data_IF_402359172911
#
_entry.id   IF_402359172911
#
_cell.length_a   1.000
_cell.length_b   1.000
_cell.length_c   1.000
_cell.angle_alpha   90.00
_cell.angle_beta   90.00
_cell.angle_gamma   90.00
#
_symmetry.space_group_name_H-M   'P 1'
#
loop_
_entity.id
_entity.type
_entity.pdbx_description
1 polymer ?
#
# COMPACT_ATOMS: atom_id res chain seq x y z
N UNK A 1 -25.97 -6.42 0.99
CA UNK A 1 -26.20 -7.40 -0.47
C UNK A 1 -26.08 -8.73 -0.11
N UNK A 2 -26.89 -9.75 -0.44
CA UNK A 2 -25.86 -11.02 0.02
C UNK A 2 -25.43 -11.28 -1.36
N UNK A 3 -24.42 -11.31 -1.47
CA UNK A 3 -23.68 -11.55 -3.06
C UNK A 3 -23.62 -13.03 -3.35
N UNK A 4 -23.61 -14.07 -2.47
CA UNK A 4 -24.09 -15.48 -3.01
C UNK A 4 -25.62 -15.44 -3.37
N UNK A 5 -26.19 -14.67 -3.93
CA UNK A 5 -27.51 -14.70 -4.10
C UNK A 5 -27.29 -13.68 -5.41
N UNK A 6 -26.19 -13.51 -6.38
CA UNK A 6 -25.70 -12.56 -7.68
C UNK A 6 -24.96 -13.63 -8.26
N UNK A 7 -24.00 -13.90 -7.35
CA UNK A 7 -22.73 -14.94 -7.96
C UNK A 7 -22.85 -16.27 -7.00
N UNK A 8 -22.04 -17.39 -8.34
CA UNK A 8 -22.17 -19.04 -8.15
C UNK A 8 -21.48 -19.10 -6.96
N UNK A 9 -22.21 -19.71 -5.97
CA UNK A 9 -21.79 -19.95 -4.53
C UNK A 9 -20.72 -21.40 -5.02
N UNK A 10 -19.63 -21.00 -3.94
CA UNK A 10 -18.73 -22.25 -3.24
C UNK A 10 -18.01 -22.00 -1.99
N UNK A 11 -16.81 -22.46 -2.16
CA UNK A 11 -15.90 -22.64 -0.71
C UNK A 11 -15.53 -21.01 -0.40
N UNK A 12 -15.60 -19.95 -1.42
CA UNK A 12 -15.39 -18.92 -1.14
C UNK A 12 -16.33 -17.78 -0.45
N UNK A 13 -17.32 -18.52 -0.03
CA UNK A 13 -18.54 -17.73 0.34
C UNK A 13 -18.14 -18.06 1.87
N UNK A 14 -17.91 -19.36 2.52
CA UNK A 14 -17.35 -19.38 3.73
C UNK A 14 -16.00 -19.23 4.50
N UNK A 15 -14.93 -19.59 3.28
CA UNK A 15 -13.63 -19.04 3.06
C UNK A 15 -12.92 -17.13 2.96
N UNK A 16 -11.84 -17.33 2.83
CA UNK A 16 -11.19 -16.41 1.88
C UNK A 16 -10.56 -17.12 0.64
N UNK A 17 -11.17 -17.13 -0.25
CA UNK A 17 -10.74 -18.25 -1.55
C UNK A 17 -11.12 -16.90 -2.27
N UNK A 18 -10.62 -16.15 -3.11
CA UNK A 18 -10.49 -15.41 -4.19
C UNK A 18 -10.44 -16.60 -5.52
N UNK A 19 -9.52 -17.45 -5.66
CA UNK A 19 -9.09 -18.04 -6.51
C UNK A 19 -10.63 -19.21 -6.98
N UNK A 20 -11.46 -19.55 -5.75
CA UNK A 20 -13.08 -20.32 -5.92
C UNK A 20 -13.70 -19.48 -6.63
N UNK A 21 -14.03 -18.22 -5.88
CA UNK A 21 -15.00 -17.01 -6.41
C UNK A 21 -14.31 -16.98 -8.00
N UNK A 22 -12.95 -16.68 -8.57
CA UNK A 22 -12.98 -16.12 -9.94
C UNK A 22 -12.92 -17.85 -10.79
N UNK A 23 -12.61 -19.05 -10.39
CA UNK A 23 -13.15 -19.41 -11.26
C UNK A 23 -14.82 -19.97 -11.14
N UNK A 24 -15.57 -20.27 -10.39
CA UNK A 24 -17.27 -20.02 -10.37
C UNK A 24 -17.76 -19.15 -11.43
N UNK A 25 -17.11 -17.69 -11.38
CA UNK A 25 -17.80 -16.36 -11.71
C UNK A 25 -17.40 -15.56 -12.78
N UNK A 26 -15.77 -16.12 -13.34
CA UNK A 26 -15.64 -15.31 -14.29
C UNK A 26 -16.23 -16.08 -16.13
N UNK A 27 -16.24 -14.93 -16.86
CA UNK A 27 -17.11 -15.42 -18.33
C UNK A 27 -15.99 -15.41 -18.80
N UNK A 28 -15.37 -16.50 -19.68
CA UNK A 28 -14.16 -16.02 -20.76
C UNK A 28 -14.20 -15.28 -21.53
N UNK A 29 -13.36 -14.55 -22.16
CA UNK A 29 -13.64 -13.95 -23.23
C UNK A 29 -12.82 -14.78 -24.35
N UNK A 30 -13.45 -14.85 -25.95
CA UNK A 30 -12.54 -15.04 -27.05
C UNK A 30 -12.76 -14.99 -28.18
N UNK A 31 -13.44 -13.17 -28.00
CA UNK A 31 -13.16 -12.43 -29.16
C UNK A 31 -12.07 -11.57 -29.32
N UNK A 32 -12.48 -10.26 -30.00
CA UNK A 32 -11.44 -9.45 -30.46
C UNK A 32 -11.64 -8.13 -29.44
N UNK A 33 -10.94 -6.79 -30.19
CA UNK A 33 -10.44 -5.71 -29.09
C UNK A 33 -12.31 -4.58 -29.84
N UNK A 34 -13.00 -5.23 -30.57
CA UNK A 34 -14.02 -4.28 -31.53
C UNK A 34 -14.85 -3.79 -30.34
N UNK A 35 -14.84 -4.42 -29.40
CA UNK A 35 -16.09 -3.97 -28.15
C UNK A 35 -15.40 -2.90 -27.74
N UNK A 36 -14.20 -2.47 -27.41
CA UNK A 36 -13.51 -1.57 -26.52
C UNK A 36 -13.76 -0.01 -27.00
N UNK A 37 -14.30 0.85 -26.11
CA UNK A 37 -14.58 1.74 -25.88
C UNK A 37 -13.48 2.85 -25.86
N UNK A 38 -13.51 4.45 -26.29
CA UNK A 38 -12.71 5.36 -26.04
C UNK A 38 -12.47 5.96 -24.98
N UNK A 39 -11.58 6.69 -24.44
CA UNK A 39 -11.65 7.59 -23.43
C UNK A 39 -12.61 8.54 -23.47
N UNK A 40 -13.29 8.48 -22.03
CA UNK A 40 -14.66 9.63 -21.89
C UNK A 40 -13.91 10.66 -21.74
N UNK A 41 -14.75 12.55 -21.76
CA UNK A 41 -13.84 13.83 -21.79
C UNK A 41 -13.05 14.14 -19.97
N UNK A 42 -14.29 13.27 -19.09
CA UNK A 42 -13.70 13.34 -17.40
C UNK A 42 -12.20 12.39 -18.04
N UNK A 43 -11.80 11.58 -18.36
CA UNK A 43 -10.89 10.42 -18.47
C UNK A 43 -9.77 11.05 -19.17
N UNK A 44 -9.48 12.41 -20.37
CA UNK A 44 -8.98 13.13 -20.73
C UNK A 44 -8.60 14.48 -19.98
N UNK A 45 -9.73 14.97 -19.50
CA UNK A 45 -9.58 16.04 -18.43
C UNK A 45 -8.44 15.45 -17.07
N UNK A 46 -8.71 14.86 -16.34
CA UNK A 46 -8.05 14.31 -15.37
C UNK A 46 -6.49 13.91 -15.75
N UNK A 47 -6.48 13.14 -16.87
CA UNK A 47 -5.08 12.80 -17.41
C UNK A 47 -4.15 14.06 -17.72
N UNK A 48 -5.15 15.54 -18.41
CA UNK A 48 -4.16 16.54 -19.31
C UNK A 48 -3.81 17.19 -17.42
N UNK A 49 -4.11 16.81 -16.20
CA UNK A 49 -3.66 17.49 -15.24
C UNK A 49 -2.66 16.48 -14.55
N UNK A 50 -2.30 15.28 -14.99
CA UNK A 50 -1.62 14.49 -15.07
C UNK A 50 -0.22 14.67 -15.53
N UNK A 51 -0.51 15.00 -16.83
CA UNK A 51 0.39 15.41 -18.03
C UNK A 51 1.06 17.08 -17.76
N UNK A 52 0.53 18.00 -17.17
CA UNK A 52 0.61 19.06 -16.66
C UNK A 52 1.59 18.63 -15.69
N UNK A 53 1.42 17.84 -13.94
CA UNK A 53 2.03 17.51 -13.13
C UNK A 53 2.95 16.78 -13.41
N UNK A 54 3.28 16.25 -14.14
CA UNK A 54 4.81 15.17 -14.51
C UNK A 54 5.42 15.77 -16.17
N UNK A 55 5.06 16.91 -16.47
CA UNK A 55 6.14 18.24 -17.08
C UNK A 55 6.42 19.05 -15.91
N UNK A 56 5.74 19.23 -14.95
CA UNK A 56 6.37 19.71 -13.92
C UNK A 56 7.40 19.35 -13.09
N UNK A 57 7.08 18.08 -12.80
CA UNK A 57 8.25 16.89 -12.27
C UNK A 57 9.62 16.54 -13.22
N UNK A 58 9.41 16.35 -14.16
CA UNK A 58 10.48 17.01 -15.49
C UNK A 58 11.23 17.71 -15.49
N UNK A 59 10.70 19.17 -15.34
CA UNK A 59 11.39 20.70 -14.90
C UNK A 59 12.31 20.39 -13.54
N UNK A 60 11.95 19.58 -12.96
CA UNK A 60 12.08 19.74 -11.38
C UNK A 60 13.55 18.50 -11.51
N UNK A 61 13.83 18.34 -12.17
CA UNK A 61 14.66 16.93 -12.40
C UNK A 61 14.33 15.37 -11.65
N UNK A 62 12.68 15.36 -11.92
CA UNK A 62 12.61 14.10 -11.19
C UNK A 62 11.94 14.12 -9.81
N UNK A 63 11.45 15.06 -9.21
CA UNK A 63 10.50 15.04 -7.98
C UNK A 63 9.65 16.27 -8.16
N UNK A 64 8.58 16.52 -8.37
CA UNK A 64 7.44 17.28 -7.80
C UNK A 64 6.98 18.14 -6.90
N UNK A 65 7.09 17.15 -5.66
CA UNK A 65 6.92 17.97 -4.43
C UNK A 65 6.99 16.93 -3.63
N UNK A 66 7.76 17.08 -2.38
CA UNK A 66 7.78 15.91 -1.50
C UNK A 66 7.20 16.46 0.30
N UNK A 67 6.78 15.80 1.10
CA UNK A 67 6.24 15.63 2.57
C UNK A 67 7.33 15.68 3.24
N UNK A 68 8.51 16.28 3.87
CA UNK A 68 9.54 16.35 4.56
C UNK A 68 9.13 16.23 5.73
N UNK A 69 8.16 16.25 6.40
CA UNK A 69 7.28 16.59 8.05
C UNK A 69 6.88 15.54 8.46
N UNK A 70 5.83 14.77 7.49
CA UNK A 70 4.85 13.61 7.79
C UNK A 70 5.59 12.13 7.69
N UNK A 71 5.66 11.38 9.01
CA UNK A 71 5.70 9.85 8.65
C UNK A 71 5.20 9.24 8.45
N UNK A 72 4.83 8.55 6.66
CA UNK A 72 3.98 8.21 6.28
C UNK A 72 3.72 6.53 6.73
N UNK A 73 2.25 6.57 6.84
CA UNK A 73 1.69 5.42 8.05
C UNK A 73 0.37 5.49 6.80
N UNK A 74 -0.73 3.99 6.56
CA UNK A 74 -1.89 4.02 6.22
C UNK A 74 -2.58 5.60 6.57
N UNK A 75 -2.56 6.09 7.47
CA UNK A 75 -3.55 7.25 7.80
C UNK A 75 -3.10 8.51 8.15
N UNK A 76 -1.88 8.37 8.03
CA UNK A 76 -1.12 9.59 8.31
C UNK A 76 -1.66 11.03 7.22
N UNK A 77 -1.94 10.49 5.90
CA UNK A 77 -2.36 11.89 5.20
C UNK A 77 -3.55 11.73 4.58
N UNK A 78 -4.10 12.98 4.89
CA UNK A 78 -5.74 12.94 4.47
C UNK A 78 -5.86 12.52 2.91
N UNK A 79 -7.22 13.07 2.38
CA UNK A 79 -7.83 12.26 0.70
C UNK A 79 -7.16 13.69 -0.35
N UNK A 80 -6.43 13.26 -0.88
CA UNK A 80 -6.07 13.79 -1.91
C UNK A 80 -6.40 13.46 -3.25
N UNK A 81 -6.74 14.64 -4.42
CA UNK A 81 -7.39 14.22 -5.76
C UNK A 81 -6.61 15.37 -6.52
N UNK A 82 -6.49 14.64 -7.94
CA UNK A 82 -6.52 15.29 -9.17
C UNK A 82 -7.53 16.49 -9.35
N UNK A 83 -8.79 15.64 -9.68
CA UNK A 83 -9.75 16.28 -10.49
C UNK A 83 -11.07 15.61 -9.14
N UNK A 84 -11.40 16.34 -8.44
CA UNK A 84 -12.05 15.62 -7.45
C UNK A 84 -13.56 15.43 -8.53
N UNK A 85 -13.87 16.32 -9.06
CA UNK A 85 -15.56 16.13 -9.87
C UNK A 85 -15.37 15.52 -10.90
N UNK A 86 -14.31 15.13 -11.33
CA UNK A 86 -13.84 14.19 -13.07
C UNK A 86 -13.68 12.38 -12.24
N UNK A 87 -12.88 12.70 -11.16
CA UNK A 87 -12.50 11.19 -10.79
C UNK A 87 -13.60 9.88 -10.33
N UNK A 88 -13.86 9.19 -10.84
CA UNK A 88 -14.56 7.93 -10.43
C UNK A 88 -13.61 7.10 -9.46
N UNK A 89 -12.81 6.19 -9.59
CA UNK A 89 -11.66 6.42 -8.85
C UNK A 89 -10.97 6.85 -7.59
N UNK A 90 -10.86 7.21 -6.61
CA UNK A 90 -10.07 8.01 -6.16
C UNK A 90 -8.91 7.42 -4.98
N UNK A 91 -7.76 8.13 -4.61
CA UNK A 91 -7.04 7.84 -3.46
C UNK A 91 -5.71 8.17 -4.11
N UNK A 92 -5.11 8.90 -3.48
CA UNK A 92 -3.60 9.02 -3.67
C UNK A 92 -2.72 9.03 -2.36
N UNK A 93 -1.15 8.88 -2.36
CA UNK A 93 -0.38 8.49 -1.81
C UNK A 93 0.12 9.62 -0.40
N UNK A 94 -0.19 10.47 -0.93
CA UNK A 94 -0.49 12.02 -0.39
C UNK A 94 -1.82 12.48 -0.51
N UNK A 95 -1.60 13.86 0.44
CA UNK A 95 -2.58 14.64 -0.21
C UNK A 95 -2.67 15.76 -0.88
N UNK A 96 -1.74 15.71 -2.26
CA UNK A 96 -1.36 16.11 -3.63
C UNK A 96 -0.83 15.14 -4.56
N UNK A 97 -1.21 15.34 -5.93
CA UNK A 97 -0.83 14.96 -6.85
C UNK A 97 1.02 14.76 -6.88
N UNK A 98 1.19 13.99 -7.10
CA UNK A 98 2.91 13.25 -7.61
C UNK A 98 3.41 14.02 -5.94
N UNK A 99 3.16 14.38 -5.15
CA UNK A 99 4.00 14.67 -4.07
C UNK A 99 4.38 13.40 -3.14
N UNK A 100 5.42 13.23 -2.81
CA UNK A 100 6.29 12.15 -2.55
C UNK A 100 5.92 12.01 -1.06
N UNK A 101 5.77 10.94 -0.23
CA UNK A 101 6.22 10.85 1.17
C UNK A 101 7.60 10.22 1.40
N UNK A 102 7.84 10.70 2.95
CA UNK A 102 8.91 9.91 3.32
C UNK A 102 8.41 8.16 4.33
N UNK A 103 9.38 7.48 4.00
CA UNK A 103 9.28 6.46 4.38
C UNK A 103 10.37 5.83 5.66
N UNK A 104 10.63 6.71 6.93
CA UNK A 104 11.99 6.72 7.32
C UNK A 104 12.16 5.40 8.15
N UNK A 105 11.31 4.10 8.63
CA UNK A 105 11.21 3.21 9.10
C UNK A 105 12.40 2.22 8.76
N UNK A 106 12.46 2.59 6.71
CA UNK A 106 13.80 2.10 6.04
C UNK A 106 14.75 2.70 6.44
N UNK A 107 15.19 3.52 6.95
CA UNK A 107 16.53 4.34 7.31
C UNK A 107 16.32 5.63 7.16
N UNK A 108 16.48 6.66 7.77
CA UNK A 108 16.67 8.28 8.06
C UNK A 108 17.40 8.75 7.22
N UNK A 109 18.67 8.38 7.15
CA UNK A 109 19.93 8.53 6.65
C UNK A 109 19.80 9.08 4.90
N UNK A 110 19.14 7.61 4.66
CA UNK A 110 18.64 7.70 2.98
C UNK A 110 17.63 8.72 2.82
N UNK A 111 16.93 8.74 4.09
CA UNK A 111 15.16 9.92 3.64
C UNK A 111 15.88 11.64 3.49
N UNK A 112 17.43 11.45 4.79
CA UNK A 112 17.35 12.86 4.81
C UNK A 112 18.47 13.10 3.60
N UNK A 113 19.36 12.51 3.34
CA UNK A 113 19.78 12.33 1.72
C UNK A 113 18.92 12.51 0.50
N UNK A 114 18.23 11.97 0.18
CA UNK A 114 16.99 12.42 -0.83
C UNK A 114 16.42 13.63 -0.76
N UNK A 115 15.79 13.95 0.50
CA UNK A 115 15.40 15.82 0.94
C UNK A 115 16.46 16.71 0.65
N UNK A 116 17.79 16.79 0.93
CA UNK A 116 18.59 17.13 0.88
C UNK A 116 18.85 17.75 -0.76
N UNK A 117 19.01 16.75 -1.37
CA UNK A 117 18.97 16.47 -3.00
C UNK A 117 18.08 17.21 -3.57
N UNK A 118 16.90 17.27 -2.70
CA UNK A 118 15.84 17.73 -3.26
C UNK A 118 15.57 18.90 -2.87
N UNK A 119 16.57 19.93 -2.04
CA UNK A 119 16.73 21.58 -1.60
C UNK A 119 15.59 21.51 -0.53
N UNK A 120 16.06 20.37 0.24
CA UNK A 120 14.76 20.11 1.50
C UNK A 120 15.46 19.44 2.72
N UNK A 121 15.04 20.21 3.80
CA UNK A 121 15.62 19.03 5.13
C UNK A 121 14.80 18.56 5.71
N UNK A 122 14.62 17.28 6.00
CA UNK A 122 13.53 16.38 6.82
C UNK A 122 13.39 16.94 8.33
N UNK A 123 12.31 17.13 8.75
CA UNK A 123 11.99 18.03 10.35
C UNK A 123 12.78 17.45 11.04
N UNK A 124 13.38 18.30 12.01
CA UNK A 124 13.76 17.83 13.20
C UNK A 124 13.35 17.04 14.25
N UNK A 125 12.62 16.67 14.18
CA UNK A 125 11.66 15.98 15.33
C UNK A 125 11.51 14.46 14.69
N UNK A 126 11.31 14.15 13.14
CA UNK A 126 11.32 13.14 12.75
C UNK A 126 12.65 12.50 12.33
N UNK A 127 13.95 13.37 12.08
CA UNK A 127 15.37 12.76 12.37
C UNK A 127 15.61 12.33 13.78
N UNK A 128 15.36 13.17 14.92
CA UNK A 128 15.41 12.84 16.19
C UNK A 128 14.77 11.44 16.90
N UNK A 129 13.42 11.05 16.37
CA UNK A 129 12.54 10.35 16.47
C UNK A 129 13.34 8.93 15.78
N UNK A 130 13.73 8.70 14.77
CA UNK A 130 14.47 7.85 13.82
C UNK A 130 15.78 7.67 14.01
N UNK A 131 16.58 8.73 14.66
CA UNK A 131 17.94 8.43 15.32
C UNK A 131 17.77 7.76 16.75
N UNK A 132 16.94 8.41 17.75
CA UNK A 132 16.67 8.16 19.18
C UNK A 132 16.29 7.53 19.95
N UNK A 133 14.29 6.96 19.28
CA UNK A 133 13.54 6.42 19.86
C UNK A 133 13.12 5.46 19.17
N UNK A 134 13.22 5.00 17.97
CA UNK A 134 12.70 4.41 16.81
C UNK A 134 13.88 3.82 15.74
N UNK A 135 14.80 2.75 16.15
CA UNK A 135 15.62 2.16 15.28
C UNK A 135 14.99 1.94 13.96
N UNK A 136 15.72 1.84 12.55
CA UNK A 136 15.62 1.67 11.15
C UNK A 136 15.81 0.03 11.25
N UNK A 137 15.32 0.14 9.72
CA UNK A 137 16.19 -1.43 9.02
C UNK A 137 17.25 -1.01 8.87
N UNK A 138 17.88 0.10 8.07
CA UNK A 138 19.13 0.01 7.81
C UNK A 138 19.83 0.17 9.31
N UNK A 139 19.53 0.86 10.52
CA UNK A 139 20.66 0.65 11.33
C UNK A 139 20.78 -1.03 11.72
N UNK A 140 19.31 -1.74 12.02
CA UNK A 140 19.39 -3.23 12.24
C UNK A 140 20.81 -3.87 11.89
N UNK A 141 20.35 -4.06 10.29
CA UNK A 141 20.81 -4.38 9.12
C UNK A 141 22.44 -4.02 9.30
N UNK A 142 22.90 -2.44 9.12
CA UNK A 142 24.57 -2.42 9.71
C UNK A 142 24.72 -2.76 11.17
N UNK A 143 24.36 -2.93 11.99
CA UNK A 143 24.69 -3.28 13.38
C UNK A 143 25.10 -4.99 13.45
N UNK A 144 24.58 -5.86 12.51
CA UNK A 144 25.24 -6.99 12.24
C UNK A 144 26.00 -7.57 10.87
N UNK A 145 26.09 -6.70 10.43
CA UNK A 145 26.94 -6.66 8.90
C UNK A 145 28.16 -6.95 9.61
N UNK A 146 29.21 -7.90 9.02
CA UNK A 146 30.21 -8.41 9.03
C UNK A 146 30.97 -7.69 8.22
N UNK A 147 32.17 -7.39 9.05
CA UNK A 147 33.60 -6.73 7.93
C UNK A 147 33.88 -7.57 6.86
N UNK A 148 33.63 -9.09 5.82
CA UNK A 148 33.38 -9.15 5.22
C UNK A 148 32.56 -8.68 4.26
N UNK A 149 30.95 -9.12 4.60
CA UNK A 149 30.00 -8.36 3.81
C UNK A 149 29.90 -7.05 3.23
N UNK A 150 30.71 -5.90 4.23
CA UNK A 150 30.71 -4.76 4.27
C UNK A 150 31.91 -4.15 3.32
N UNK A 151 33.25 -5.01 3.05
CA UNK A 151 34.31 -5.05 2.53
C UNK A 151 33.25 -5.39 0.88
N UNK A 152 32.68 -6.76 0.70
CA UNK A 152 32.22 -7.00 -0.38
C UNK A 152 31.29 -6.25 -0.93
N UNK A 153 30.42 -5.34 -0.49
CA UNK A 153 29.53 -4.25 -0.70
C UNK A 153 30.42 -2.85 -1.53
N UNK A 154 31.30 -1.98 -0.74
CA UNK A 154 32.04 -1.18 -1.07
C UNK A 154 33.41 -1.59 -2.24
N UNK A 155 33.33 -2.88 -2.40
CA UNK A 155 34.22 -3.48 -3.31
C UNK A 155 33.17 -3.80 -4.97
N UNK A 156 31.93 -3.52 -4.48
CA UNK A 156 30.88 -4.00 -5.55
C UNK A 156 31.02 -5.50 -6.28
N UNK A 157 31.15 -6.46 -5.22
CA UNK A 157 31.04 -7.47 -5.38
C UNK A 157 29.84 -7.82 -4.78
N UNK A 158 29.19 -7.28 -4.02
CA UNK A 158 27.82 -7.08 -3.76
C UNK A 158 26.96 -5.56 -4.01
N UNK A 159 26.23 -5.69 -4.80
CA UNK A 159 25.15 -4.25 -4.89
C UNK A 159 23.97 -4.69 -4.95
N UNK A 160 23.28 -3.39 -4.68
CA UNK A 160 21.79 -3.76 -5.00
C UNK A 160 21.20 -4.46 -3.51
N UNK A 161 21.43 -4.70 -2.85
CA UNK A 161 20.94 -5.56 -1.52
C UNK A 161 19.90 -4.57 -0.74
N UNK A 162 19.01 -4.70 -0.24
CA UNK A 162 17.97 -4.43 0.26
C UNK A 162 17.74 -3.56 1.43
N UNK A 163 19.09 -3.16 2.03
CA UNK A 163 19.92 -2.63 3.27
C UNK A 163 18.97 -1.13 3.36
N UNK A 164 19.31 -0.42 2.22
CA UNK A 164 18.67 0.90 2.38
C UNK A 164 17.64 1.47 1.90
N UNK A 165 16.82 0.15 1.39
CA UNK A 165 15.38 0.71 0.91
C UNK A 165 14.58 -0.58 1.26
N UNK A 166 12.88 -0.27 1.33
CA UNK A 166 12.35 -1.34 1.81
C UNK A 166 12.31 -3.04 0.27
N UNK A 167 12.63 -3.72 0.90
CA UNK A 167 12.41 -4.81 0.26
C UNK A 167 11.61 -5.13 -0.82
N UNK A 168 10.35 -4.87 -0.92
CA UNK A 168 9.20 -5.02 -1.68
C UNK A 168 9.04 -6.31 -2.09
N UNK A 169 8.82 -7.56 -3.36
CA UNK A 169 8.30 -8.22 -3.42
C UNK A 169 7.50 -9.47 -2.91
N UNK A 170 6.83 -8.44 -2.23
CA UNK A 170 5.40 -8.95 -1.23
C UNK A 170 4.05 -8.09 -2.82
N UNK A 171 3.19 -9.24 -2.80
CA UNK A 171 2.03 -8.96 -3.48
C UNK A 171 1.29 -9.51 -2.51
N UNK A 172 0.34 -8.27 -1.89
CA UNK A 172 -0.85 -8.81 -1.36
C UNK A 172 -2.28 -9.06 -2.11
N UNK A 173 -2.80 -9.72 -1.74
CA UNK A 173 -4.09 -10.36 -2.29
C UNK A 173 -5.06 -9.36 -2.24
N UNK A 174 -4.99 -8.13 -2.86
CA UNK A 174 -5.85 -6.79 -2.82
C UNK A 174 -7.64 -6.78 -3.58
N UNK A 175 -7.61 -7.78 -4.01
CA UNK A 175 -9.16 -8.18 -4.39
C UNK A 175 -9.78 -8.90 -3.21
N UNK A 176 -9.00 -9.53 -2.02
CA UNK A 176 -9.98 -10.07 -1.00
C UNK A 176 -10.82 -8.66 -0.33
N UNK A 177 -10.57 -7.55 -0.63
CA UNK A 177 -11.07 -6.09 0.09
C UNK A 177 -12.30 -6.03 -0.54
N UNK A 178 -12.12 -6.21 -2.06
CA UNK A 178 -13.28 -5.75 -2.58
C UNK A 178 -14.34 -7.25 -2.85
N UNK A 179 -14.00 -8.02 -2.49
CA UNK A 179 -14.78 -9.75 -2.28
C UNK A 179 -15.09 -9.79 -0.96
N UNK A 180 -14.42 -9.30 0.21
CA UNK A 180 -15.11 -10.07 1.38
C UNK A 180 -15.23 -8.51 2.21
N UNK A 181 -14.78 -7.54 1.93
CA UNK A 181 -14.98 -6.34 2.86
C UNK A 181 -13.53 -6.20 3.99
N UNK A 182 -13.56 -4.89 4.61
CA UNK A 182 -12.20 -5.19 5.82
C UNK A 182 -12.98 -6.16 6.59
N UNK A 183 -14.30 -5.99 7.58
CA UNK A 183 -14.81 -6.83 8.77
C UNK A 183 -14.63 -8.20 9.10
N UNK A 184 -15.08 -9.27 7.49
CA UNK A 184 -14.92 -10.41 7.11
C UNK A 184 -13.29 -10.61 7.17
N UNK A 185 -12.40 -9.88 6.97
CA UNK A 185 -10.68 -10.09 6.71
C UNK A 185 -10.62 -9.94 8.55
N UNK A 186 -10.58 -9.18 8.88
CA UNK A 186 -10.25 -9.01 10.61
C UNK A 186 -11.02 -10.18 11.32
N UNK A 187 -12.23 -10.36 11.09
CA UNK A 187 -12.87 -11.71 11.81
C UNK A 187 -12.25 -12.85 11.03
N UNK A 188 -11.32 -13.54 9.79
CA UNK A 188 -10.41 -14.14 9.77
C UNK A 188 -9.21 -14.32 10.13
N UNK A 189 -8.52 -12.94 10.80
CA UNK A 189 -7.17 -12.65 11.23
C UNK A 189 -7.53 -13.20 12.72
N UNK A 190 -8.44 -12.74 13.39
CA UNK A 190 -8.52 -13.39 14.58
C UNK A 190 -8.70 -14.69 15.03
N UNK A 191 -9.89 -15.43 13.96
CA UNK A 191 -9.66 -17.10 14.07
C UNK A 191 -8.13 -17.43 14.00
N UNK A 192 -7.65 -16.49 12.57
CA UNK A 192 -6.09 -17.26 12.54
C UNK A 192 -5.20 -16.67 13.99
N UNK A 193 -5.40 -15.97 14.67
CA UNK A 193 -4.91 -15.81 16.13
C UNK A 193 -5.68 -16.52 17.18
N UNK A 194 -6.19 -16.90 16.97
CA UNK A 194 -7.58 -17.95 17.80
C UNK A 194 -6.68 -19.33 17.94
N UNK A 195 -5.93 -19.40 16.63
CA UNK A 195 -5.63 -20.89 16.27
C UNK A 195 -4.37 -21.12 16.43
N UNK A 196 -3.41 -19.77 16.93
CA UNK A 196 -1.79 -19.66 17.09
C UNK A 196 -1.90 -20.63 18.45
N UNK A 197 -2.27 -21.83 18.73
CA UNK A 197 -2.31 -22.16 19.98
C UNK A 197 -0.74 -22.93 20.43
N UNK A 198 -0.25 -23.95 21.29
CA UNK A 198 0.80 -24.35 21.72
C UNK A 198 1.79 -23.37 22.51
N UNK A 199 3.22 -23.92 22.45
CA UNK A 199 4.09 -23.80 23.36
C UNK A 199 5.27 -22.28 22.58
N UNK A 200 5.00 -21.44 23.63
CA UNK A 200 5.54 -19.84 22.88
C UNK A 200 6.83 -20.18 22.81
N UNK A 201 7.01 -20.39 21.65
CA UNK A 201 8.68 -20.30 20.63
C UNK A 201 8.96 -18.82 20.57
N UNK A 202 9.88 -18.32 20.21
CA UNK A 202 10.12 -16.89 19.49
C UNK A 202 9.60 -17.14 18.19
N UNK A 203 9.43 -18.07 17.04
CA UNK A 203 8.63 -18.15 16.08
C UNK A 203 7.23 -17.93 15.99
N UNK A 204 6.49 -18.73 17.23
CA UNK A 204 4.85 -18.54 17.49
C UNK A 204 4.72 -16.86 18.21
N UNK A 205 5.73 -16.59 18.90
CA UNK A 205 5.64 -15.16 19.56
C UNK A 205 5.20 -14.22 18.37
N UNK A 206 6.85 -14.15 17.93
CA UNK A 206 6.72 -13.45 16.13
C UNK A 206 5.28 -13.53 15.31
N UNK A 207 5.22 -14.92 14.85
CA UNK A 207 3.62 -14.84 14.60
C UNK A 207 2.58 -14.22 14.74
N UNK A 208 2.42 -14.86 16.20
CA UNK A 208 1.02 -13.60 16.85
C UNK A 208 1.17 -12.54 16.68
N UNK A 209 2.04 -11.93 16.99
CA UNK A 209 2.67 -9.90 16.44
C UNK A 209 1.94 -10.05 15.40
N UNK A 210 2.79 -10.55 14.49
CA UNK A 210 2.39 -9.69 13.10
C UNK A 210 1.13 -10.28 12.66
N UNK A 211 0.22 -11.26 13.32
CA UNK A 211 -1.15 -11.46 12.66
C UNK A 211 -1.74 -10.09 13.42
N UNK A 212 -1.63 -10.18 14.63
CA UNK A 212 -1.80 -8.49 15.74
C UNK A 212 -1.92 -7.20 15.09
N UNK A 213 -0.54 -7.25 13.84
CA UNK A 213 -0.10 -6.12 13.27
C UNK A 213 -0.74 -6.21 12.16
N UNK A 214 -1.34 -7.51 11.21
CA UNK A 214 -2.20 -7.36 10.40
C UNK A 214 -3.85 -6.81 10.49
N UNK A 215 -4.16 -7.24 11.44
CA UNK A 215 -5.72 -6.88 11.95
C UNK A 215 -5.53 -5.28 12.75
N UNK A 216 -4.33 -4.78 13.05
CA UNK A 216 -4.15 -3.05 12.95
C UNK A 216 -4.28 -2.36 11.72
N UNK A 217 -3.71 -2.97 10.76
CA UNK A 217 -3.65 -2.57 9.60
C UNK A 217 -5.22 -2.72 8.80
N UNK A 218 -5.82 -3.78 8.90
CA UNK A 218 -6.71 -3.62 8.63
C UNK A 218 -7.90 -2.45 8.80
N UNK A 219 -7.83 -2.20 10.51
CA UNK A 219 -8.86 -1.11 11.15
C UNK A 219 -8.15 0.59 10.32
N UNK A 220 -6.96 0.25 10.10
CA UNK A 220 -6.59 1.59 9.27
C UNK A 220 -6.68 1.82 7.94
N UNK A 221 -6.93 0.66 7.31
CA UNK A 221 -7.23 0.87 6.20
C UNK A 221 -8.84 1.06 5.93
N UNK A 222 -9.55 1.22 7.05
CA UNK A 222 -10.61 1.39 7.43
C UNK A 222 -10.95 3.10 7.63
N UNK A 223 -10.13 3.44 8.22
CA UNK A 223 -10.39 4.75 8.53
C UNK A 223 -9.81 5.90 7.31
N UNK A 224 -8.72 4.80 6.76
CA UNK A 224 -7.91 5.79 5.34
C UNK A 224 -9.64 5.65 3.98
N UNK A 225 -10.27 4.62 3.82
CA UNK A 225 -11.50 4.92 2.98
C UNK A 225 -12.49 5.81 3.62
N UNK A 226 -12.76 6.00 5.00
CA UNK A 226 -13.32 7.13 5.69
C UNK A 226 -12.96 8.42 4.98
N UNK A 227 -11.71 9.03 5.15
CA UNK A 227 -11.05 10.17 4.13
C UNK A 227 -11.71 10.54 2.82
N UNK A 228 -11.72 9.48 2.29
CA UNK A 228 -12.09 9.07 0.95
C UNK A 228 -14.09 9.23 0.48
N UNK A 229 -14.81 8.79 1.55
CA UNK A 229 -16.29 8.62 2.17
C UNK A 229 -16.52 7.59 1.48
N UNK A 230 -15.91 6.39 1.73
CA UNK A 230 -15.73 4.66 1.48
C UNK A 230 -16.10 4.29 2.70
N UNK A 231 -17.10 3.40 2.90
CA UNK A 231 -17.42 2.30 3.42
C UNK A 231 -16.52 1.00 3.49
N UNK A 232 -15.11 0.89 3.13
CA UNK A 232 -14.26 -0.29 3.54
C UNK A 232 -14.89 -1.23 4.35
N UNK A 233 -15.68 -1.45 5.35
CA UNK A 233 -16.07 -2.24 6.41
C UNK A 233 -16.92 -3.81 5.86
N UNK A 234 -17.58 -3.70 4.31
CA UNK A 234 -18.50 -4.39 3.74
C UNK A 234 -17.54 -4.72 2.48
N UNK A 235 -17.79 -5.88 1.85
CA UNK A 235 -17.48 -6.03 0.24
C UNK A 235 -18.54 -4.88 -0.42
N UNK A 236 -17.46 -5.09 -1.86
CA UNK A 236 -18.19 -4.37 -3.01
C UNK A 236 -19.38 -4.83 -3.58
N UNK A 237 -20.44 -3.91 -4.30
CA UNK A 237 -21.35 -4.11 -4.33
C UNK A 237 -21.86 -3.70 -5.93
N UNK A 238 -20.73 -3.04 -6.78
CA UNK A 238 -20.93 -2.65 -8.03
C UNK A 238 -19.40 -2.78 -8.37
N UNK A 239 -19.40 -3.03 -9.86
CA UNK A 239 -17.32 -2.77 -10.91
C UNK A 239 -16.79 -1.52 -10.27
N UNK A 240 -17.49 -0.07 -9.91
CA UNK A 240 -16.54 0.43 -9.86
C UNK A 240 -16.36 0.30 -8.07
N UNK A 241 -17.10 -0.05 -7.20
CA UNK A 241 -16.62 -0.57 -6.05
C UNK A 241 -15.43 -1.66 -6.13
N UNK A 242 -15.81 -2.46 -6.59
CA UNK A 242 -14.72 -3.52 -6.77
C UNK A 242 -13.45 -3.12 -7.19
N UNK A 243 -13.54 -2.17 -8.07
CA UNK A 243 -11.68 -1.24 -8.43
C UNK A 243 -11.62 -0.67 -7.51
N UNK A 244 -12.76 0.39 -7.05
CA UNK A 244 -11.82 1.12 -5.91
C UNK A 244 -11.10 -0.10 -4.56
N UNK A 245 -12.22 -0.79 -4.21
CA UNK A 245 -11.72 -1.27 -3.15
C UNK A 245 -9.98 -2.22 -3.15
N UNK A 246 -9.91 -2.63 -4.77
CA UNK A 246 -9.06 -3.56 -4.98
C UNK A 246 -7.81 -2.55 -4.82
N UNK A 247 -8.08 -1.15 -5.50
CA UNK A 247 -7.24 -0.03 -5.33
C UNK A 247 -6.62 0.66 -3.96
N UNK A 248 -7.93 0.73 -3.62
CA UNK A 248 -7.30 1.26 -1.79
C UNK A 248 -6.64 -0.28 -0.98
N UNK A 249 -6.59 -1.13 -1.69
CA UNK A 249 -6.33 -2.55 -0.47
C UNK A 249 -4.72 -2.30 -1.06
N UNK A 250 -4.56 -1.85 -2.41
CA UNK A 250 -3.05 -1.53 -2.62
C UNK A 250 -2.19 -0.07 -2.17
N UNK A 251 -3.43 0.74 -2.05
CA UNK A 251 -2.87 2.03 -1.40
C UNK A 251 -2.49 2.10 -0.43
N UNK A 252 -3.12 1.52 0.74
CA UNK A 252 -2.41 1.47 2.05
C UNK A 252 -1.31 0.40 2.07
N UNK A 253 -0.68 -0.07 1.12
CA UNK A 253 0.77 -0.35 0.87
C UNK A 253 1.55 0.06 0.19
N UNK A 254 1.41 1.27 -0.40
CA UNK A 254 2.35 2.31 -1.25
C UNK A 254 2.31 3.31 -0.54
#
# INVERSE_FOLDING_TARGET
>A
MELNKIFKDGLWSTEINVRDFVSHNITPYYGDASFLEGPTERTKAVWNRCLEALAEERANNGVRSLDNVTVSTITSHKAGYIDKENELIVGLQTDELLKRAIKPFGGINVVSKACHENGVEVDDRVKDIFTHYRKTHNDGVFDVYTEEIRSFRSLGFLTGLPDNYARGRIIGDYRRMALYGIDRLIEAKKEDLRNLTGPMTEARIRLREEVAEQIKALKDMKVMGEYYGLDLSRPAYTAQEAVQWVYMGYLAAV
#
